data_IF_934157289075
#
_entry.id   IF_934157289075
#
_cell.length_a   1.000
_cell.length_b   1.000
_cell.length_c   1.000
_cell.angle_alpha   90.00
_cell.angle_beta   90.00
_cell.angle_gamma   90.00
#
_symmetry.space_group_name_H-M   'P 1'
#
loop_
_entity.id
_entity.type
_entity.pdbx_description
1 polymer ?
#
# COMPACT_ATOMS: atom_id res chain seq x y z
N UNK A 1 -27.79 -19.50 -75.84
CA UNK A 1 -27.41 -21.01 -76.38
C UNK A 1 -26.42 -21.63 -75.10
N UNK A 2 -27.27 -21.90 -74.11
CA UNK A 2 -27.59 -23.32 -73.67
C UNK A 2 -25.92 -23.28 -72.62
N UNK A 3 -26.81 -23.28 -71.17
CA UNK A 3 -26.19 -24.56 -70.64
C UNK A 3 -25.25 -25.14 -69.83
N UNK A 4 -24.57 -25.15 -68.51
CA UNK A 4 -25.87 -26.30 -67.81
C UNK A 4 -25.08 -26.15 -66.47
N UNK A 5 -25.98 -26.16 -65.40
CA UNK A 5 -25.37 -27.25 -64.45
C UNK A 5 -24.56 -27.08 -63.02
N UNK A 6 -24.36 -26.18 -62.49
CA UNK A 6 -24.23 -26.72 -61.28
C UNK A 6 -25.15 -28.44 -60.28
N UNK A 7 -24.43 -28.89 -60.20
CA UNK A 7 -25.23 -29.33 -58.82
C UNK A 7 -23.77 -30.17 -57.94
N UNK A 8 -23.55 -29.86 -56.54
CA UNK A 8 -23.38 -30.86 -55.33
C UNK A 8 -23.33 -30.26 -54.43
N UNK A 9 -24.63 -29.84 -53.65
CA UNK A 9 -24.59 -29.81 -51.89
C UNK A 9 -24.21 -30.69 -51.45
N UNK A 10 -22.73 -30.71 -51.07
CA UNK A 10 -22.32 -31.86 -49.99
C UNK A 10 -22.75 -31.02 -48.60
N UNK A 11 -23.88 -31.50 -48.02
CA UNK A 11 -23.97 -31.71 -46.02
C UNK A 11 -22.75 -31.98 -45.84
N UNK A 12 -22.08 -30.82 -44.41
CA UNK A 12 -20.82 -30.96 -43.86
C UNK A 12 -22.22 -31.60 -42.87
N UNK A 13 -21.98 -32.67 -42.45
CA UNK A 13 -22.69 -33.24 -41.02
C UNK A 13 -21.88 -32.70 -39.62
N UNK A 14 -22.44 -31.92 -39.06
CA UNK A 14 -21.85 -31.59 -37.68
C UNK A 14 -21.64 -33.17 -36.65
N UNK A 15 -20.09 -33.07 -36.69
CA UNK A 15 -20.28 -34.16 -35.58
C UNK A 15 -20.68 -33.33 -34.23
N UNK A 16 -21.73 -34.18 -33.56
CA UNK A 16 -21.90 -33.91 -32.19
C UNK A 16 -21.17 -34.28 -31.13
N UNK A 17 -19.85 -33.92 -30.61
CA UNK A 17 -18.90 -34.39 -29.75
C UNK A 17 -19.47 -33.71 -28.26
N UNK A 18 -20.35 -34.13 -27.44
CA UNK A 18 -20.59 -34.15 -26.17
C UNK A 18 -19.34 -34.54 -25.54
N UNK A 19 -18.53 -34.10 -25.36
CA UNK A 19 -17.38 -34.28 -23.93
C UNK A 19 -17.82 -33.23 -23.18
N UNK A 20 -18.30 -33.33 -22.26
CA UNK A 20 -17.81 -32.69 -20.86
C UNK A 20 -17.14 -33.45 -20.20
N UNK A 21 -15.83 -32.69 -20.35
CA UNK A 21 -14.45 -32.72 -18.92
C UNK A 21 -14.67 -31.88 -18.16
N UNK A 22 -15.35 -31.40 -16.74
CA UNK A 22 -15.21 -30.14 -16.14
C UNK A 22 -13.64 -30.57 -15.33
N UNK A 23 -12.84 -29.75 -16.00
CA UNK A 23 -11.28 -30.32 -15.27
C UNK A 23 -11.65 -28.68 -15.26
N UNK A 24 -12.12 -28.07 -13.54
CA UNK A 24 -11.79 -27.53 -12.57
C UNK A 24 -10.52 -27.66 -12.37
N UNK A 25 -9.81 -26.89 -12.88
CA UNK A 25 -8.15 -27.15 -12.34
C UNK A 25 -8.44 -25.51 -11.10
N UNK A 26 -8.16 -26.27 -10.24
CA UNK A 26 -8.30 -25.19 -9.02
C UNK A 26 -6.80 -25.00 -9.23
N UNK A 27 -6.60 -23.65 -9.29
CA UNK A 27 -5.47 -23.24 -8.64
C UNK A 27 -4.79 -23.04 -7.24
N UNK A 28 -4.57 -23.89 -7.11
CA UNK A 28 -4.39 -23.52 -5.01
C UNK A 28 -3.53 -22.81 -5.49
N UNK A 29 -3.89 -21.67 -4.76
CA UNK A 29 -2.58 -20.24 -4.64
C UNK A 29 -2.09 -20.90 -3.80
N UNK A 30 -0.47 -20.71 -4.05
CA UNK A 30 0.20 -20.93 -2.72
C UNK A 30 -0.22 -20.10 -1.52
N UNK A 31 -0.46 -20.79 -0.53
CA UNK A 31 -0.41 -20.12 0.73
C UNK A 31 1.04 -20.14 1.38
N UNK A 32 1.41 -18.67 0.93
CA UNK A 32 2.21 -17.70 1.32
C UNK A 32 2.30 -17.70 2.76
N UNK A 33 3.93 -18.95 3.41
CA UNK A 33 3.98 -18.75 4.84
C UNK A 33 3.65 -17.70 5.57
N UNK A 34 2.50 -17.61 6.50
CA UNK A 34 3.22 -16.07 7.51
C UNK A 34 4.50 -15.84 7.65
N UNK A 35 5.03 -15.41 7.02
CA UNK A 35 6.70 -14.77 7.31
C UNK A 35 6.33 -14.06 8.61
N UNK A 36 6.50 -14.48 9.79
CA UNK A 36 6.83 -13.88 11.23
C UNK A 36 7.36 -12.48 10.36
N UNK A 37 6.72 -11.33 10.57
CA UNK A 37 7.42 -10.17 10.47
C UNK A 37 8.99 -9.83 11.74
N UNK A 38 9.86 -10.00 11.59
CA UNK A 38 10.82 -9.89 12.59
C UNK A 38 10.11 -8.45 13.92
N UNK A 39 10.23 -8.82 14.31
CA UNK A 39 9.65 -7.65 15.61
C UNK A 39 11.41 -6.51 15.62
N UNK A 40 12.49 -5.65 14.80
CA UNK A 40 13.38 -5.16 14.95
C UNK A 40 13.60 -4.48 16.12
N UNK A 41 14.16 -4.02 17.05
CA UNK A 41 14.16 -3.64 18.17
C UNK A 41 13.68 -2.47 18.28
N UNK A 42 13.06 -1.25 18.68
CA UNK A 42 12.72 0.08 18.24
C UNK A 42 14.19 0.80 18.76
N UNK A 43 15.23 1.77 18.20
CA UNK A 43 16.27 2.42 18.99
C UNK A 43 15.91 3.52 18.85
N UNK A 44 15.33 4.45 18.91
CA UNK A 44 15.45 5.50 18.21
C UNK A 44 16.74 6.39 19.27
N UNK A 45 17.33 7.60 18.65
CA UNK A 45 18.21 8.27 19.45
C UNK A 45 17.24 9.66 19.78
N UNK A 46 18.14 10.04 20.71
CA UNK A 46 17.27 10.98 21.65
C UNK A 46 16.94 12.39 21.09
N UNK A 47 17.23 12.59 19.75
CA UNK A 47 16.34 13.70 18.86
C UNK A 47 14.88 12.77 18.73
N UNK A 48 15.05 11.72 17.83
CA UNK A 48 13.97 11.18 17.90
C UNK A 48 12.85 10.86 19.05
N UNK A 49 13.30 10.81 19.92
CA UNK A 49 12.58 10.34 21.19
C UNK A 49 12.05 11.76 21.37
N UNK A 50 13.00 13.21 21.50
CA UNK A 50 11.93 14.08 21.95
C UNK A 50 10.89 14.60 20.50
N UNK A 51 11.12 14.08 19.60
CA UNK A 51 10.04 14.70 18.31
C UNK A 51 8.55 13.44 18.89
N UNK A 52 9.14 12.65 19.36
CA UNK A 52 8.06 11.55 19.30
C UNK A 52 7.17 11.96 20.83
N UNK A 53 7.90 12.58 21.76
CA UNK A 53 6.88 13.21 23.36
C UNK A 53 6.45 14.81 22.54
N UNK A 54 6.84 15.39 21.70
CA UNK A 54 6.58 16.76 21.47
C UNK A 54 5.15 16.84 20.03
N UNK A 55 5.48 15.20 19.17
CA UNK A 55 4.48 15.29 18.38
C UNK A 55 2.76 14.48 19.46
N UNK A 56 3.32 13.48 20.66
CA UNK A 56 2.29 13.29 21.23
C UNK A 56 1.70 14.27 21.85
N UNK A 57 2.06 15.33 22.51
CA UNK A 57 2.41 16.45 23.35
C UNK A 57 1.14 17.60 22.26
N UNK A 58 1.89 17.76 21.37
CA UNK A 58 1.12 18.90 20.66
C UNK A 58 0.74 18.75 19.20
N UNK A 59 0.69 17.73 18.78
CA UNK A 59 -0.45 16.68 17.24
C UNK A 59 -1.41 17.35 17.74
N UNK A 60 -2.27 18.37 16.71
CA UNK A 60 -3.77 18.53 16.72
C UNK A 60 -4.44 17.33 16.76
N UNK A 61 -5.87 17.55 17.89
CA UNK A 61 -6.56 16.41 17.75
C UNK A 61 -7.53 16.31 16.35
N UNK A 62 -7.62 17.04 15.35
CA UNK A 62 -8.01 16.87 14.02
C UNK A 62 -7.15 15.82 13.11
N UNK A 63 -6.15 16.03 13.11
CA UNK A 63 -5.44 14.90 12.98
C UNK A 63 -5.59 13.39 13.33
N UNK A 64 -5.91 13.04 14.20
CA UNK A 64 -6.33 11.78 14.28
C UNK A 64 -4.70 10.92 14.39
N UNK A 65 -3.95 11.35 15.07
CA UNK A 65 -2.46 10.85 14.39
C UNK A 65 -2.33 10.03 15.50
N UNK A 66 -1.85 8.33 14.79
CA UNK A 66 -1.22 7.53 16.37
C UNK A 66 0.16 7.42 15.69
N UNK A 67 0.81 8.56 16.81
CA UNK A 67 2.37 8.23 16.98
C UNK A 67 3.67 6.90 17.42
N UNK A 68 3.80 6.12 16.50
CA UNK A 68 4.95 5.62 17.25
C UNK A 68 6.67 5.34 16.72
N UNK A 69 6.54 4.05 17.09
CA UNK A 69 8.44 4.11 16.47
C UNK A 69 8.65 2.79 15.24
N UNK A 70 9.48 2.73 14.48
CA UNK A 70 9.89 1.70 13.95
C UNK A 70 11.14 2.02 13.71
N UNK A 71 11.83 0.53 13.96
CA UNK A 71 13.61 1.19 14.08
C UNK A 71 14.41 2.03 14.70
N UNK A 72 14.34 2.79 13.91
CA UNK A 72 15.45 3.84 14.43
C UNK A 72 14.63 5.16 13.65
N UNK A 73 13.25 5.34 13.05
CA UNK A 73 12.47 6.16 12.75
C UNK A 73 10.77 6.34 13.58
N UNK A 74 10.88 7.64 13.84
CA UNK A 74 9.35 8.13 14.37
C UNK A 74 8.31 7.76 13.31
N UNK A 75 7.11 7.16 13.62
CA UNK A 75 6.20 7.09 12.78
C UNK A 75 5.07 7.86 13.13
N UNK A 76 3.88 8.19 12.36
CA UNK A 76 2.41 8.67 12.40
C UNK A 76 2.04 8.30 11.62
N UNK A 77 0.51 7.44 11.93
CA UNK A 77 -0.08 6.62 11.19
C UNK A 77 -1.55 7.70 11.55
N UNK A 78 -2.00 8.00 9.81
CA UNK A 78 -3.18 8.73 9.88
C UNK A 78 -4.11 8.41 9.15
N UNK A 79 -5.38 8.90 9.25
CA UNK A 79 -6.30 8.71 8.30
C UNK A 79 -6.54 9.10 6.75
N UNK A 80 -6.51 8.27 6.05
CA UNK A 80 -6.34 8.99 4.03
C UNK A 80 -7.14 10.31 4.44
N UNK A 81 -8.51 10.85 5.32
CA UNK A 81 -8.84 12.06 4.63
C UNK A 81 -7.62 13.11 5.35
N UNK A 82 -7.21 12.68 6.46
CA UNK A 82 -6.50 13.78 7.58
C UNK A 82 -4.98 13.61 6.79
N UNK A 83 -4.27 13.02 6.04
CA UNK A 83 -2.97 13.22 5.40
C UNK A 83 -2.65 14.58 4.97
N UNK A 84 -3.68 15.49 4.26
CA UNK A 84 -2.66 16.39 3.74
C UNK A 84 -2.63 17.48 5.11
N UNK A 85 -3.55 17.43 6.01
CA UNK A 85 -3.31 18.26 7.44
C UNK A 85 -2.50 17.90 8.13
N UNK A 86 -2.28 16.26 8.37
CA UNK A 86 -0.95 16.05 8.86
C UNK A 86 0.36 16.70 8.10
N UNK A 87 0.15 16.44 6.83
CA UNK A 87 1.98 17.02 6.08
C UNK A 87 2.02 18.47 6.55
N UNK A 88 0.75 18.69 6.26
CA UNK A 88 0.81 20.54 6.31
C UNK A 88 0.96 20.84 8.05
N UNK A 89 0.72 20.54 9.06
CA UNK A 89 1.10 21.02 9.79
C UNK A 89 2.47 20.17 10.61
N UNK A 90 3.07 18.92 9.60
CA UNK A 90 4.57 18.36 9.72
C UNK A 90 5.31 19.84 9.01
N UNK A 91 4.67 20.79 7.96
CA UNK A 91 5.28 20.92 7.29
C UNK A 91 6.12 22.76 7.82
N UNK A 92 4.95 23.03 7.77
CA UNK A 92 4.57 24.57 8.63
C UNK A 92 4.52 25.13 9.79
N UNK A 93 5.05 23.99 10.76
CA UNK A 93 5.37 24.04 12.13
C UNK A 93 6.59 24.50 12.33
N UNK A 94 6.70 25.61 13.18
CA UNK A 94 8.24 26.25 13.36
C UNK A 94 9.40 25.34 14.09
N UNK A 95 8.99 23.92 14.61
CA UNK A 95 9.89 23.17 15.45
C UNK A 95 10.05 21.91 14.85
N UNK A 96 9.38 21.62 13.80
CA UNK A 96 9.23 20.32 12.93
C UNK A 96 9.56 20.74 10.93
N UNK A 97 8.83 21.54 10.67
CA UNK A 97 9.64 21.95 9.14
C UNK A 97 10.08 20.97 8.51
N UNK A 98 9.64 19.99 8.24
CA UNK A 98 9.69 18.75 7.32
C UNK A 98 8.76 19.25 5.95
N UNK A 99 9.82 19.47 5.50
CA UNK A 99 9.90 20.08 4.16
C UNK A 99 10.39 19.14 3.06
N UNK A 100 11.58 18.12 3.34
CA UNK A 100 11.64 17.36 2.25
C UNK A 100 10.83 16.15 1.99
N UNK A 101 10.52 16.11 1.13
CA UNK A 101 9.86 13.93 0.50
C UNK A 101 11.37 13.12 0.10
N UNK A 102 11.56 12.25 0.67
CA UNK A 102 12.72 12.17 0.51
C UNK A 102 12.42 10.34 -0.40
N UNK A 103 10.98 9.78 0.23
CA UNK A 103 10.95 8.94 -0.37
C UNK A 103 9.44 8.48 -0.19
N UNK A 104 8.30 7.68 -1.45
CA UNK A 104 7.17 7.64 -1.17
C UNK A 104 7.18 6.17 -1.12
N UNK A 105 7.00 4.97 -0.38
CA UNK A 105 6.25 3.88 -0.85
C UNK A 105 5.16 3.37 -0.72
N UNK A 106 4.52 1.96 -0.96
CA UNK A 106 3.24 1.38 -1.21
C UNK A 106 3.62 0.19 -0.69
N UNK A 107 3.46 -0.50 0.73
CA UNK A 107 3.20 -1.21 0.78
C UNK A 107 1.81 -2.28 0.80
N UNK A 108 1.89 -3.60 -0.05
CA UNK A 108 0.19 -4.56 -0.38
C UNK A 108 0.26 -6.00 0.43
N UNK A 109 -0.83 -5.17 1.33
CA UNK A 109 -1.10 -6.12 2.34
C UNK A 109 -2.65 -6.95 1.95
N UNK A 110 -2.90 -6.58 0.68
CA UNK A 110 -4.19 -7.49 0.35
C UNK A 110 -4.51 -8.94 0.34
N UNK A 111 -3.48 -9.55 0.34
CA UNK A 111 -3.55 -10.69 0.95
C UNK A 111 -3.65 -10.95 2.68
N UNK A 112 -4.02 -10.07 3.49
CA UNK A 112 -3.82 -9.97 4.75
C UNK A 112 -5.15 -9.37 5.29
N UNK A 113 -5.31 -7.98 4.54
CA UNK A 113 -6.30 -7.46 5.42
C UNK A 113 -6.97 -5.86 3.99
N UNK A 114 -6.70 -6.77 2.95
CA UNK A 114 -7.24 -6.10 1.46
C UNK A 114 -6.89 -4.78 1.66
N UNK A 115 -6.06 -3.82 1.97
CA UNK A 115 -5.34 -2.82 1.80
C UNK A 115 -4.02 -2.71 1.59
N UNK A 116 -3.63 -1.44 1.00
CA UNK A 116 -2.73 -0.87 0.73
C UNK A 116 -2.11 0.20 2.13
N UNK A 117 -0.94 0.56 1.99
CA UNK A 117 -0.26 1.17 3.54
C UNK A 117 0.83 2.14 2.69
N UNK A 118 0.22 3.28 2.25
CA UNK A 118 1.20 4.42 2.08
C UNK A 118 2.03 4.37 2.72
N UNK A 119 3.30 4.71 2.59
CA UNK A 119 4.08 5.50 2.98
C UNK A 119 5.10 6.35 3.06
N UNK A 120 4.79 8.33 3.49
CA UNK A 120 5.53 9.00 3.49
C UNK A 120 7.13 9.19 4.42
N UNK A 121 8.47 9.07 3.77
CA UNK A 121 9.27 9.35 4.33
C UNK A 121 9.66 10.95 4.46
N UNK A 122 9.78 11.51 5.01
CA UNK A 122 10.08 13.08 5.23
C UNK A 122 10.96 13.44 6.13
N UNK A 123 11.68 14.79 5.84
CA UNK A 123 13.14 15.18 6.60
C UNK A 123 12.81 16.36 6.67
N UNK A 124 13.46 16.86 8.17
CA UNK A 124 13.73 18.05 8.02
C UNK A 124 14.58 18.35 7.82
N UNK A 125 15.41 18.93 6.87
CA UNK A 125 16.58 19.24 6.92
C UNK A 125 17.29 20.75 7.99
N UNK A 126 16.38 20.79 8.56
CA UNK A 126 17.23 22.65 9.55
C UNK A 126 17.34 21.79 11.20
N UNK A 127 16.66 20.69 11.07
CA UNK A 127 16.60 19.93 12.15
C UNK A 127 17.67 18.69 12.32
N UNK A 128 17.61 18.17 10.97
CA UNK A 128 18.09 16.93 10.72
C UNK A 128 17.53 15.55 11.50
N UNK A 129 16.16 16.02 11.59
CA UNK A 129 15.45 14.47 12.00
C UNK A 129 14.00 14.10 10.46
N UNK A 130 14.17 12.61 11.21
CA UNK A 130 13.21 11.91 9.84
C UNK A 130 11.74 11.87 10.56
N UNK A 131 11.00 11.25 9.92
CA UNK A 131 9.68 11.38 10.57
C UNK A 131 8.97 9.75 9.09
N UNK A 132 8.40 9.13 9.40
CA UNK A 132 7.65 8.02 8.07
C UNK A 132 6.17 8.35 8.63
N UNK A 133 5.37 9.06 7.79
CA UNK A 133 3.59 9.16 7.71
C UNK A 133 3.02 7.98 6.98
N UNK A 134 2.33 7.60 7.42
CA UNK A 134 1.69 5.96 7.33
C UNK A 134 0.46 6.33 7.56
N UNK A 135 -0.29 5.94 5.80
CA UNK A 135 -1.58 6.06 5.30
C UNK A 135 -2.23 4.82 5.14
N UNK A 136 -3.43 4.31 5.40
CA UNK A 136 -4.03 2.81 5.02
C UNK A 136 -5.37 3.45 3.86
N UNK A 137 -5.10 2.92 3.17
CA UNK A 137 -5.89 2.95 1.75
C UNK A 137 -7.12 1.90 1.59
#
# INVERSE_FOLDING_TARGET
>A
MADSKNPDSEKIVDPTAAGKSDLKSEVKKPVRKEREVPTVPVNLDEKSEQLSSFLESNCPENISALIGAEADIVTITVDKNNLIDACNYLKNDNKLQFNYLSLVTVVDYEAISETFELNYHLVSLKFRQKIAVKCNL
#
